data_IF_305411107186
#
_entry.id   IF_305411107186
#
_cell.length_a   1.000
_cell.length_b   1.000
_cell.length_c   1.000
_cell.angle_alpha   90.00
_cell.angle_beta   90.00
_cell.angle_gamma   90.00
#
_symmetry.space_group_name_H-M   'P 1'
#
loop_
_entity.id
_entity.type
_entity.pdbx_description
1 polymer ?
#
# COMPACT_ATOMS: atom_id res chain seq x y z
N UNK A 1 -22.36 14.57 -17.41
CA UNK A 1 -20.68 14.47 -17.30
C UNK A 1 -20.39 13.62 -16.16
N UNK A 2 -19.47 12.64 -17.14
CA UNK A 2 -19.58 11.31 -16.58
C UNK A 2 -17.73 12.13 -15.69
N UNK A 3 -18.09 12.19 -14.47
CA UNK A 3 -16.62 12.28 -14.19
C UNK A 3 -15.77 11.18 -13.69
N UNK A 4 -14.70 11.06 -14.36
CA UNK A 4 -13.48 10.16 -14.14
C UNK A 4 -13.47 9.39 -12.83
N UNK A 5 -13.17 8.26 -12.66
CA UNK A 5 -12.98 8.35 -11.44
C UNK A 5 -11.39 7.93 -10.63
N UNK A 6 -11.45 8.81 -9.51
CA UNK A 6 -10.56 8.41 -9.06
C UNK A 6 -9.26 7.68 -8.97
N UNK A 7 -8.29 7.37 -9.28
CA UNK A 7 -7.43 6.17 -9.10
C UNK A 7 -6.61 5.60 -8.06
N UNK A 8 -6.30 4.97 -7.51
CA UNK A 8 -5.90 4.55 -5.91
C UNK A 8 -4.92 3.39 -6.15
N UNK A 9 -3.78 3.27 -6.20
CA UNK A 9 -3.08 2.81 -5.47
C UNK A 9 -2.79 1.90 -4.47
N UNK A 10 -3.39 0.48 -4.72
CA UNK A 10 -3.24 -0.33 -3.35
C UNK A 10 -2.30 -0.81 -2.77
N UNK A 11 -1.14 -0.71 -1.63
CA UNK A 11 0.45 -1.38 -1.45
C UNK A 11 0.39 -2.26 -0.39
N UNK A 12 0.71 -3.00 -1.08
CA UNK A 12 1.76 -4.56 0.41
C UNK A 12 2.17 -5.09 0.23
N UNK A 13 2.97 -5.50 1.06
CA UNK A 13 4.47 -5.88 1.11
C UNK A 13 4.55 -7.51 1.49
N UNK A 14 3.23 -7.94 1.23
CA UNK A 14 3.27 -9.30 1.44
C UNK A 14 1.94 -9.64 0.20
N UNK A 15 2.06 -10.94 -0.14
CA UNK A 15 1.22 -11.48 -1.17
C UNK A 15 0.57 -12.79 -0.30
N UNK A 16 0.70 -12.92 0.87
CA UNK A 16 0.17 -13.90 1.88
C UNK A 16 -1.28 -13.65 1.89
N UNK A 17 -2.12 -15.17 2.38
CA UNK A 17 -3.21 -14.78 3.08
C UNK A 17 -3.18 -14.09 4.40
N UNK A 18 -3.81 -12.51 5.09
CA UNK A 18 -4.13 -12.39 6.15
C UNK A 18 -4.71 -11.24 6.04
N UNK A 19 -5.00 -10.69 7.69
CA UNK A 19 -6.16 -9.07 7.04
C UNK A 19 -6.14 -8.23 5.93
N UNK A 20 -4.26 -7.66 6.24
CA UNK A 20 -4.05 -6.62 4.70
C UNK A 20 -5.05 -6.92 3.47
N UNK A 21 -4.34 -8.31 2.96
CA UNK A 21 -4.82 -8.78 1.53
C UNK A 21 -6.01 -8.60 1.89
N UNK A 22 -7.05 -9.19 2.69
CA UNK A 22 -7.95 -9.42 2.89
C UNK A 22 -9.09 -8.11 2.76
N UNK A 23 -8.33 -7.27 3.22
CA UNK A 23 -8.84 -5.97 3.11
C UNK A 23 -8.92 -5.17 2.17
N UNK A 24 -7.62 -5.56 1.17
CA UNK A 24 -7.67 -4.66 -0.25
C UNK A 24 -8.91 -5.21 -0.82
N UNK A 25 -8.55 -6.31 -1.03
CA UNK A 25 -9.65 -7.17 -2.00
C UNK A 25 -11.25 -6.61 -1.34
N UNK A 26 -11.54 -6.85 -0.53
CA UNK A 26 -13.11 -6.21 0.39
C UNK A 26 -12.94 -4.66 0.06
N UNK A 27 -12.00 -3.82 -0.20
CA UNK A 27 -12.11 -2.54 -0.44
C UNK A 27 -11.98 -2.29 -1.87
N UNK A 28 -11.80 -3.40 -2.67
CA UNK A 28 -12.18 -2.92 -4.12
C UNK A 28 -12.84 -3.90 -4.49
N UNK A 29 -14.06 -4.39 -3.72
CA UNK A 29 -15.38 -5.31 -4.20
C UNK A 29 -16.32 -4.22 -3.66
N UNK A 30 -16.55 -3.60 -2.63
CA UNK A 30 -16.86 -2.35 -2.09
C UNK A 30 -17.08 -1.19 -3.12
N UNK A 31 -16.11 -0.68 -3.63
CA UNK A 31 -15.99 0.59 -3.95
C UNK A 31 -15.23 0.82 -5.18
N UNK A 32 -15.68 -0.62 -6.16
CA UNK A 32 -15.39 -1.10 -7.59
C UNK A 32 -16.34 0.46 -8.55
N UNK A 33 -17.44 0.71 -8.11
CA UNK A 33 -17.64 1.42 -8.99
C UNK A 33 -17.74 3.05 -8.82
N UNK A 34 -17.05 3.00 -8.07
CA UNK A 34 -16.87 4.93 -8.05
C UNK A 34 -15.05 5.23 -7.51
N UNK A 35 -14.41 3.95 -7.65
CA UNK A 35 -12.98 4.09 -7.68
C UNK A 35 -12.32 3.12 -8.87
N UNK A 36 -11.23 3.56 -9.63
CA UNK A 36 -10.47 2.74 -10.29
C UNK A 36 -8.78 2.16 -9.20
N UNK A 37 -9.13 0.68 -9.11
CA UNK A 37 -8.09 0.54 -8.26
C UNK A 37 -6.69 -0.27 -9.20
N UNK A 38 -5.65 -0.09 -8.59
CA UNK A 38 -4.99 -0.28 -8.86
C UNK A 38 -4.21 -1.53 -7.92
N UNK A 39 -3.04 -1.96 -8.00
CA UNK A 39 -2.72 -3.09 -7.22
C UNK A 39 -1.29 -3.09 -7.02
N UNK A 40 -0.50 -3.02 -5.88
CA UNK A 40 0.84 -3.41 -6.07
C UNK A 40 1.25 -4.42 -4.74
N UNK A 41 1.43 -5.60 -5.43
CA UNK A 41 2.07 -6.47 -4.00
C UNK A 41 2.74 -7.77 -4.82
N UNK A 42 3.01 -8.70 -3.38
CA UNK A 42 3.76 -9.96 -4.52
C UNK A 42 2.67 -10.97 -5.08
N UNK A 43 3.29 -11.25 -5.87
CA UNK A 43 2.27 -12.12 -6.85
C UNK A 43 2.76 -13.54 -5.97
N UNK A 44 1.41 -13.92 -5.64
CA UNK A 44 0.49 -15.05 -5.11
C UNK A 44 -0.54 -15.76 -6.26
N UNK A 45 -0.57 -17.09 -5.84
CA UNK A 45 -1.92 -17.98 -6.44
C UNK A 45 -3.17 -17.75 -6.30
N UNK A 46 -3.09 -16.95 -4.99
CA UNK A 46 -4.97 -16.91 -4.77
C UNK A 46 -5.07 -14.94 -5.38
N UNK A 47 -4.21 -13.73 -6.11
CA UNK A 47 -3.77 -12.91 -6.59
C UNK A 47 -4.32 -13.16 -7.84
N UNK A 48 -3.92 -13.97 -8.43
CA UNK A 48 -4.35 -14.26 -9.89
C UNK A 48 -5.68 -14.20 -10.33
N UNK A 49 -6.54 -14.90 -9.37
CA UNK A 49 -7.18 -15.42 -9.61
C UNK A 49 -8.28 -14.03 -9.20
N UNK A 50 -8.13 -12.90 -8.57
CA UNK A 50 -8.98 -11.63 -8.36
C UNK A 50 -8.40 -10.48 -9.03
N UNK A 51 -7.87 -10.29 -9.69
CA UNK A 51 -6.93 -9.03 -9.99
C UNK A 51 -6.75 -8.83 -11.76
N UNK A 52 -7.51 -8.14 -12.62
CA UNK A 52 -7.10 -8.22 -13.44
C UNK A 52 -5.64 -7.03 -14.13
N UNK A 53 -4.87 -7.92 -14.14
CA UNK A 53 -3.46 -8.06 -14.81
C UNK A 53 -3.45 -6.77 -15.25
N UNK A 54 -3.81 -5.63 -16.26
CA UNK A 54 -3.31 -4.37 -16.31
C UNK A 54 -3.17 -3.58 -15.22
N UNK A 55 -3.67 -3.59 -14.34
CA UNK A 55 -3.68 -2.71 -13.22
C UNK A 55 -2.50 -3.33 -11.77
N UNK A 56 -2.17 -4.39 -12.24
CA UNK A 56 -1.22 -4.70 -11.40
C UNK A 56 0.26 -5.10 -11.18
N UNK A 57 1.07 -4.59 -10.14
CA UNK A 57 2.43 -4.51 -9.99
C UNK A 57 2.85 -5.60 -9.49
N UNK A 58 4.11 -6.03 -10.14
CA UNK A 58 4.42 -6.99 -8.92
C UNK A 58 5.98 -6.66 -7.76
N UNK A 59 5.76 -6.56 -6.06
CA UNK A 59 7.42 -6.05 -5.86
C UNK A 59 7.49 -7.11 -4.69
N UNK A 60 8.54 -7.11 -4.48
CA UNK A 60 9.41 -8.13 -3.73
C UNK A 60 8.56 -8.56 -2.46
N UNK A 61 8.48 -9.61 -2.23
CA UNK A 61 7.81 -10.10 -0.53
C UNK A 61 8.75 -9.75 0.46
N UNK A 62 7.71 -8.73 1.44
CA UNK A 62 8.45 -8.47 2.42
C UNK A 62 9.78 -7.59 2.36
N UNK A 63 10.55 -7.04 1.23
CA UNK A 63 11.91 -6.27 1.28
C UNK A 63 11.24 -4.90 0.74
N UNK A 64 12.32 -4.36 0.63
CA UNK A 64 12.14 -3.15 0.16
C UNK A 64 13.28 -3.01 -0.82
N UNK A 65 12.88 -3.10 -1.38
CA UNK A 65 14.10 -2.57 -2.92
C UNK A 65 14.54 -1.73 -3.78
N UNK A 66 15.27 -0.47 -4.14
CA UNK A 66 15.59 0.16 -5.19
C UNK A 66 14.44 -0.02 -6.20
N UNK A 67 14.55 -0.99 -7.03
CA UNK A 67 13.90 -1.41 -7.64
C UNK A 67 12.34 -1.48 -8.29
N UNK A 68 12.08 -1.81 -6.48
CA UNK A 68 10.77 -2.03 -6.56
C UNK A 68 10.17 -0.26 -6.43
N UNK A 69 10.72 0.37 -5.66
CA UNK A 69 10.66 2.20 -5.71
C UNK A 69 10.50 2.83 -6.93
N UNK A 70 11.66 2.59 -8.02
CA UNK A 70 11.41 3.14 -8.90
C UNK A 70 10.08 2.30 -9.80
N UNK A 71 10.01 1.15 -9.62
CA UNK A 71 9.03 0.63 -10.17
C UNK A 71 7.92 0.94 -10.15
N UNK A 72 7.27 1.28 -8.61
CA UNK A 72 6.41 1.98 -8.36
C UNK A 72 5.95 3.42 -8.51
N UNK A 73 7.01 3.93 -8.74
CA UNK A 73 6.80 5.30 -8.99
C UNK A 73 6.46 5.52 -10.65
N UNK A 74 7.11 4.83 -11.73
CA UNK A 74 7.14 4.49 -13.01
C UNK A 74 5.76 4.25 -12.86
N UNK A 75 5.50 3.34 -12.57
CA UNK A 75 3.82 2.72 -12.64
C UNK A 75 2.69 3.47 -11.89
N UNK A 76 2.98 4.60 -10.75
CA UNK A 76 2.25 5.67 -10.82
C UNK A 76 1.90 6.81 -11.79
N UNK A 77 3.02 7.28 -11.76
CA UNK A 77 3.14 8.24 -13.10
C UNK A 77 2.27 7.60 -14.39
N UNK A 78 2.60 6.55 -14.90
CA UNK A 78 1.83 6.16 -16.19
C UNK A 78 0.83 6.30 -15.84
N UNK A 79 0.03 5.81 -15.04
CA UNK A 79 -1.05 5.38 -14.80
C UNK A 79 -1.63 6.55 -14.35
N UNK A 80 -1.42 7.69 -14.31
CA UNK A 80 -1.80 8.95 -13.44
C UNK A 80 -2.80 8.71 -12.17
N UNK A 81 -2.04 8.04 -11.31
CA UNK A 81 -2.53 7.84 -10.00
C UNK A 81 -2.68 8.92 -8.94
N UNK A 82 -3.70 9.25 -8.44
CA UNK A 82 -4.37 9.77 -7.60
C UNK A 82 -4.22 9.77 -6.00
N UNK A 83 -4.15 8.74 -5.62
CA UNK A 83 -4.08 8.67 -4.16
C UNK A 83 -3.75 7.28 -4.29
N UNK A 84 -2.64 6.74 -3.04
CA UNK A 84 -1.86 6.33 -2.57
C UNK A 84 -2.16 5.77 -1.03
N UNK A 85 -2.81 4.30 -1.57
CA UNK A 85 -3.35 3.33 0.03
C UNK A 85 -2.58 2.42 0.46
N UNK A 86 -1.25 2.57 1.38
CA UNK A 86 -0.57 1.65 1.60
C UNK A 86 -1.14 0.93 3.04
N UNK A 87 -1.08 -0.58 3.09
CA UNK A 87 -1.55 -1.67 3.73
C UNK A 87 -0.35 -2.81 4.69
N UNK A 88 -0.45 -2.22 5.84
CA UNK A 88 0.13 -2.73 6.90
C UNK A 88 2.08 -2.22 7.22
N UNK A 89 3.11 -2.27 7.45
CA UNK A 89 4.23 -1.36 7.65
C UNK A 89 5.24 -1.57 7.07
N UNK A 90 5.58 -2.51 5.85
CA UNK A 90 6.18 -2.75 5.52
C UNK A 90 5.76 -2.08 3.82
N UNK A 91 4.66 -1.80 3.49
CA UNK A 91 4.17 -1.05 2.38
C UNK A 91 3.72 0.74 2.89
N UNK A 92 3.78 0.79 3.86
CA UNK A 92 3.61 2.24 4.46
C UNK A 92 5.21 3.02 4.36
N UNK A 93 6.37 2.56 4.70
CA UNK A 93 7.43 1.96 4.13
C UNK A 93 7.77 2.78 2.65
N UNK A 94 7.49 1.93 1.89
CA UNK A 94 7.91 2.18 0.54
C UNK A 94 6.55 3.40 0.31
N UNK A 95 5.12 3.55 0.85
CA UNK A 95 4.68 4.51 0.23
C UNK A 95 4.93 5.95 0.68
N UNK A 96 5.56 5.96 1.69
CA UNK A 96 5.91 7.32 2.21
C UNK A 96 7.50 7.85 1.10
N UNK A 97 8.27 6.25 0.57
CA UNK A 97 9.51 7.00 -0.12
C UNK A 97 8.41 7.54 -1.16
N UNK A 98 8.01 6.87 -1.90
CA UNK A 98 7.41 7.19 -3.37
C UNK A 98 6.42 8.25 -3.20
N UNK A 99 5.64 8.95 -1.85
CA UNK A 99 5.06 9.69 -2.16
C UNK A 99 5.80 11.27 -2.46
N UNK A 100 7.04 11.02 -1.61
CA UNK A 100 7.88 12.37 -1.82
C UNK A 100 8.53 12.48 -3.38
N UNK A 101 8.53 11.30 -4.06
CA UNK A 101 9.15 11.92 -5.88
C UNK A 101 7.57 11.83 -6.75
N UNK A 102 6.39 11.15 -6.25
CA UNK A 102 4.82 11.08 -6.90
C UNK A 102 4.17 12.32 -6.23
N UNK A 103 4.16 13.11 -5.06
CA UNK A 103 3.40 13.70 -4.82
C UNK A 103 2.36 14.00 -4.69
N UNK A 104 1.51 12.71 -4.31
CA UNK A 104 -0.09 12.36 -3.62
C UNK A 104 -0.41 12.14 -2.50
N UNK A 105 -1.65 12.11 -2.03
CA UNK A 105 -2.15 11.78 -1.00
C UNK A 105 -1.67 10.52 -0.97
N UNK A 106 -1.43 10.41 0.83
CA UNK A 106 -1.10 8.82 1.02
C UNK A 106 -1.98 8.64 2.40
N UNK A 107 -2.73 7.41 1.99
CA UNK A 107 -4.04 6.98 3.27
C UNK A 107 -2.91 5.71 3.98
N UNK A 108 -2.44 5.51 4.95
CA UNK A 108 -2.13 4.41 5.81
C UNK A 108 -2.86 3.81 6.98
N UNK A 109 -3.32 2.45 6.15
CA UNK A 109 -3.94 1.74 7.21
C UNK A 109 -3.03 0.81 7.96
N UNK A 110 -3.24 0.87 9.50
CA UNK A 110 -2.63 -0.23 10.43
C UNK A 110 -3.01 -1.69 10.59
N UNK A 111 -2.72 -2.43 10.20
CA UNK A 111 -3.48 -3.78 10.48
C UNK A 111 -2.45 -4.33 12.15
N UNK A 112 -2.90 -3.68 13.01
CA UNK A 112 -2.12 -4.20 14.49
C UNK A 112 -0.96 -3.83 14.52
N UNK A 113 -0.62 -3.72 16.12
CA UNK A 113 0.75 -3.74 16.46
C UNK A 113 1.33 -5.18 16.99
N UNK A 114 0.65 -6.35 16.43
CA UNK A 114 1.17 -7.30 17.63
C UNK A 114 2.54 -7.80 16.48
N UNK A 115 2.92 -7.59 15.26
CA UNK A 115 4.37 -8.07 14.93
C UNK A 115 5.13 -7.66 15.13
N UNK A 116 5.20 -6.59 15.99
CA UNK A 116 6.37 -5.52 16.85
C UNK A 116 6.80 -5.91 18.07
N UNK A 117 6.48 -6.81 18.43
CA UNK A 117 6.25 -7.23 20.07
C UNK A 117 7.27 -8.57 20.97
N UNK A 118 8.23 -8.31 19.35
CA UNK A 118 9.57 -9.09 19.52
C UNK A 118 10.52 -8.97 20.74
N UNK A 119 10.82 -7.66 20.91
CA UNK A 119 11.28 -7.01 21.62
C UNK A 119 11.52 -5.66 21.36
N UNK A 120 11.67 -4.91 23.27
CA UNK A 120 11.27 -3.54 23.08
C UNK A 120 12.13 -2.61 22.07
N UNK A 121 13.51 -3.08 21.44
CA UNK A 121 14.24 -2.13 20.74
C UNK A 121 13.71 -1.90 19.88
N UNK A 122 12.92 -3.01 18.66
CA UNK A 122 12.27 -3.07 17.92
C UNK A 122 11.17 -2.23 18.08
N UNK A 123 10.29 -2.04 19.18
CA UNK A 123 9.47 -1.26 19.50
C UNK A 123 9.62 -0.08 19.25
N UNK A 124 10.80 0.36 19.78
CA UNK A 124 11.69 1.52 19.78
C UNK A 124 11.81 2.25 18.44
N UNK A 125 12.46 1.38 17.99
CA UNK A 125 12.63 1.98 16.41
C UNK A 125 11.40 2.09 15.41
N UNK A 126 10.64 1.48 15.55
CA UNK A 126 9.43 1.75 14.87
C UNK A 126 8.70 2.62 15.56
N UNK A 127 8.52 3.05 17.01
CA UNK A 127 7.94 4.14 16.89
C UNK A 127 8.62 5.24 16.93
N UNK A 128 10.04 5.29 16.93
CA UNK A 128 10.67 6.32 16.70
C UNK A 128 10.67 6.51 14.75
N UNK A 129 10.94 5.87 14.03
CA UNK A 129 10.72 5.82 12.77
C UNK A 129 9.31 6.45 12.25
N UNK A 130 7.74 6.04 13.29
CA UNK A 130 6.64 6.35 12.92
C UNK A 130 6.58 8.07 13.34
N UNK A 131 6.90 8.43 14.56
CA UNK A 131 7.32 9.77 15.00
C UNK A 131 7.78 10.74 13.59
N UNK A 132 8.78 10.31 13.61
CA UNK A 132 9.47 10.89 12.53
C UNK A 132 9.14 11.34 10.92
N UNK A 133 8.31 10.05 10.79
CA UNK A 133 8.02 10.32 9.16
C UNK A 133 6.51 9.92 9.27
N UNK A 134 5.67 9.47 10.42
CA UNK A 134 4.14 10.30 10.33
C UNK A 134 3.67 11.18 9.68
N UNK A 135 3.81 12.55 9.87
CA UNK A 135 3.84 13.88 8.73
C UNK A 135 3.69 13.50 7.43
N UNK A 136 4.22 12.29 6.98
CA UNK A 136 4.22 12.25 5.42
C UNK A 136 2.55 11.10 5.15
N UNK A 137 1.91 11.13 5.85
CA UNK A 137 0.77 10.28 6.01
C UNK A 137 -0.37 11.87 5.84
N UNK A 138 -1.13 11.64 4.58
CA UNK A 138 -2.44 12.36 5.29
C UNK A 138 -3.43 12.23 5.84
N UNK A 139 -3.73 11.00 5.79
CA UNK A 139 -4.84 9.97 6.55
C UNK A 139 -4.01 8.90 6.98
N UNK A 140 -4.80 8.27 8.24
CA UNK A 140 -4.18 7.35 8.95
C UNK A 140 -5.81 6.60 9.14
N UNK A 141 -5.58 4.82 8.96
CA UNK A 141 -6.48 4.00 9.60
C UNK A 141 -6.07 2.95 10.00
N UNK A 142 -6.95 2.97 11.45
CA UNK A 142 -6.76 1.63 12.84
C UNK A 142 -7.71 0.76 12.23
N UNK A 143 -7.39 -0.50 12.08
CA UNK A 143 -8.28 -2.07 11.91
C UNK A 143 -7.98 -2.68 13.04
N UNK A 144 -8.82 -2.76 13.80
CA UNK A 144 -8.59 -3.74 14.81
C UNK A 144 -8.96 -5.38 14.67
#
# INVERSE_FOLDING_TARGET
MNKSKLKILLISASGKTGGGPSHIFLLKELLKDEFDFYLAMPLSNSIKKNFFYKNYLDISERKITLRDIISLIIFSRKNSIDIIHAHGKGAGVIARIIKIFIRKPLIYTFHGIHAICSSKVNKFIYLFYENITGWLDDEKVFVS
#
